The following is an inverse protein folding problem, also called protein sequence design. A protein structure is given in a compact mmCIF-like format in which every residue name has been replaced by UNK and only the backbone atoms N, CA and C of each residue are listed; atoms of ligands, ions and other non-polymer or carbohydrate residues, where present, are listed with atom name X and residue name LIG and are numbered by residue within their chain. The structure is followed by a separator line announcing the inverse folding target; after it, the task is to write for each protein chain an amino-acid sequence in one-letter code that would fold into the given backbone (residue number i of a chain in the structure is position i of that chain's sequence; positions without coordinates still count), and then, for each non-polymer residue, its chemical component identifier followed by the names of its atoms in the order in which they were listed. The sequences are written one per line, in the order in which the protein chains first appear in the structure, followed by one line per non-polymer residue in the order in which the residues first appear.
data_IF_187402091718
#
_entry.id   IF_187402091718
#
_cell.length_a   1.000
_cell.length_b   1.000
_cell.length_c   1.000
_cell.angle_alpha   90.00
_cell.angle_beta   90.00
_cell.angle_gamma   90.00
#
_symmetry.space_group_name_H-M   'P 1'
#
loop_
_entity.id
_entity.type
_entity.pdbx_description
1 polymer ?
#
# COMPACT_ATOMS: atom_id res chain seq x y z
N UNK A 1 3.21 12.17 -7.40
CA UNK A 1 2.58 12.03 -6.02
C UNK A 1 2.96 10.64 -5.28
N UNK A 2 4.10 10.53 -4.07
CA UNK A 2 4.62 9.15 -3.71
C UNK A 2 3.62 9.05 -2.48
N UNK A 3 2.96 7.63 -2.88
CA UNK A 3 2.33 7.83 -0.89
C UNK A 3 2.76 5.84 -0.62
N UNK A 4 3.43 6.22 0.70
CA UNK A 4 3.90 5.50 1.32
C UNK A 4 3.16 4.45 2.18
N UNK A 5 2.40 3.64 1.50
CA UNK A 5 1.36 2.04 1.65
C UNK A 5 2.07 1.35 2.56
N UNK A 6 3.09 1.21 2.58
CA UNK A 6 4.79 -0.02 3.25
C UNK A 6 3.49 -1.46 3.37
N UNK A 7 2.39 -1.64 3.32
CA UNK A 7 2.24 -2.83 3.50
C UNK A 7 0.42 -2.80 3.09
N UNK A 8 -0.41 -3.65 2.64
CA UNK A 8 -1.57 -3.34 2.89
C UNK A 8 -2.15 -4.30 4.04
N UNK A 9 -1.51 -4.77 5.04
CA UNK A 9 -2.08 -5.16 6.57
C UNK A 9 -2.36 -4.57 7.32
N UNK A 10 -2.87 -4.43 7.85
CA UNK A 10 -2.87 -3.60 9.38
C UNK A 10 -1.89 -3.57 10.56
N UNK A 11 -1.88 -5.22 11.05
CA UNK A 11 -1.02 -5.96 11.50
C UNK A 11 0.39 -5.13 11.64
N UNK A 12 1.08 -5.44 10.05
CA UNK A 12 2.28 -5.05 9.87
C UNK A 12 2.14 -3.64 10.17
N UNK A 13 0.99 -2.89 9.62
CA UNK A 13 1.35 -1.44 9.84
C UNK A 13 1.48 -1.07 11.27
N UNK A 14 0.98 -0.96 11.92
CA UNK A 14 0.71 -1.48 13.64
C UNK A 14 2.37 -1.72 14.14
N UNK A 15 2.67 -2.96 13.61
CA UNK A 15 4.36 -3.45 14.15
C UNK A 15 5.44 -1.95 13.75
N UNK A 16 5.23 -1.25 12.45
CA UNK A 16 5.71 -0.36 12.19
C UNK A 16 5.66 0.76 12.33
N UNK A 17 4.92 0.93 13.80
CA UNK A 17 4.27 2.19 14.45
C UNK A 17 3.64 3.34 13.37
N UNK A 18 2.52 2.65 12.30
CA UNK A 18 2.20 3.22 11.52
C UNK A 18 1.35 4.10 11.81
N UNK A 19 0.29 4.81 11.89
CA UNK A 19 -0.74 5.51 12.69
C UNK A 19 -2.18 5.36 11.18
N UNK A 20 -1.66 5.04 9.86
CA UNK A 20 -2.67 4.78 9.13
C UNK A 20 -3.03 3.39 8.73
N UNK A 21 -4.01 3.10 8.49
CA UNK A 21 -4.48 1.86 8.15
C UNK A 21 -4.38 1.74 6.52
N UNK A 22 -4.35 0.26 6.06
CA UNK A 22 -4.30 0.34 4.74
C UNK A 22 -5.12 0.94 3.85
N UNK A 23 -6.39 1.23 5.09
CA UNK A 23 -7.59 1.35 3.24
C UNK A 23 -7.34 3.12 3.25
N UNK A 24 -7.08 3.45 4.57
CA UNK A 24 -6.92 4.99 4.10
C UNK A 24 -5.87 5.28 3.41
N UNK A 25 -4.45 4.38 2.80
CA UNK A 25 -3.97 4.89 2.17
C UNK A 25 -4.55 3.92 0.53
N UNK A 26 -5.69 3.26 0.45
CA UNK A 26 -6.00 2.72 -0.89
C UNK A 26 -6.83 4.55 -0.97
N UNK A 27 -7.84 4.71 -0.09
CA UNK A 27 -8.50 5.70 -0.36
C UNK A 27 -7.74 7.25 -1.05
N UNK A 28 -6.73 7.07 -1.02
CA UNK A 28 -5.92 8.48 -1.15
C UNK A 28 -4.96 8.03 -2.48
N UNK A 29 -4.96 6.78 -2.66
CA UNK A 29 -4.80 6.77 -3.91
C UNK A 29 -5.98 6.84 -4.99
N UNK A 30 -7.09 6.28 -4.74
CA UNK A 30 -8.27 6.26 -5.29
C UNK A 30 -8.96 7.75 -5.30
N UNK A 31 -8.61 8.97 -4.46
CA UNK A 31 -8.71 10.19 -4.27
C UNK A 31 -7.91 11.01 -5.55
N UNK A 32 -6.79 10.33 -5.29
CA UNK A 32 -5.02 10.90 -6.11
C UNK A 32 -5.73 10.56 -7.75
N UNK A 33 -6.02 9.64 -8.65
CA UNK A 33 -7.17 8.86 -9.81
C UNK A 33 -8.18 9.91 -10.09
N UNK A 34 -8.97 9.95 -8.82
CA UNK A 34 -10.02 10.45 -9.27
C UNK A 34 -9.68 12.51 -9.19
N UNK A 35 -8.89 12.65 -9.46
CA UNK A 35 -7.96 14.34 -9.37
C UNK A 35 -7.53 14.20 -10.45
N UNK A 36 -7.23 13.16 -11.07
CA UNK A 36 -6.21 13.64 -12.15
C UNK A 36 -4.66 13.46 -12.21
N UNK A 37 -4.36 12.74 -10.97
CA UNK A 37 -3.15 12.41 -10.93
C UNK A 37 -2.86 11.04 -11.31
N UNK A 38 -1.89 11.80 -12.45
CA UNK A 38 -1.59 10.46 -13.11
C UNK A 38 -0.19 9.72 -12.98
N UNK A 39 0.68 10.32 -11.83
CA UNK A 39 1.71 10.12 -11.64
C UNK A 39 1.79 9.59 -10.18
N UNK A 40 1.25 8.32 -10.19
CA UNK A 40 1.25 7.83 -8.45
C UNK A 40 2.31 7.29 -8.32
N UNK A 41 3.45 7.11 -7.34
CA UNK A 41 3.88 6.19 -7.06
C UNK A 41 3.39 5.27 -5.89
N UNK A 42 3.91 4.24 -5.19
CA UNK A 42 3.35 3.19 -3.86
C UNK A 42 4.62 2.29 -3.58
N UNK A 43 4.71 2.84 -2.51
CA UNK A 43 5.97 2.30 -1.44
C UNK A 43 5.20 0.91 -0.89
N UNK A 44 5.70 -0.20 -1.21
CA UNK A 44 5.71 -1.57 -0.38
C UNK A 44 7.35 -1.66 0.10
N UNK A 45 7.02 -2.12 1.85
CA UNK A 45 8.12 -3.05 2.33
C UNK A 45 8.07 -4.17 2.76
N UNK A 46 9.09 -5.03 2.28
CA UNK A 46 9.26 -6.58 2.23
C UNK A 46 10.60 -6.88 3.33
N UNK A 47 10.40 -7.82 4.20
CA UNK A 47 11.43 -8.33 4.89
C UNK A 47 11.34 -7.55 6.57
N UNK A 48 10.36 -7.19 6.87
CA UNK A 48 9.04 -6.89 8.38
C UNK A 48 8.88 -8.05 9.11
N UNK A 49 9.44 -8.04 10.60
CA UNK A 49 9.00 -9.24 11.45
C UNK A 49 7.78 -9.88 11.24
N UNK A 50 7.46 -11.12 11.52
CA UNK A 50 6.16 -11.07 11.16
C UNK A 50 5.33 -11.06 9.83
N UNK A 51 5.85 -10.75 8.70
CA UNK A 51 5.55 -10.66 7.45
C UNK A 51 5.69 -11.93 7.17
N UNK A 52 4.27 -12.91 6.51
CA UNK A 52 4.72 -14.24 5.66
C UNK A 52 4.87 -14.03 4.30
N UNK A 53 5.27 -14.87 3.95
CA UNK A 53 4.95 -14.99 2.25
C UNK A 53 3.44 -14.88 2.06
N UNK A 54 2.91 -15.71 2.62
CA UNK A 54 1.70 -15.52 2.20
C UNK A 54 0.64 -13.92 2.13
N UNK A 55 1.01 -13.26 3.41
CA UNK A 55 0.74 -11.42 3.16
C UNK A 55 1.61 -10.80 2.58
N UNK A 56 2.80 -11.21 2.03
CA UNK A 56 3.23 -10.40 0.88
C UNK A 56 2.69 -10.86 -0.37
N UNK A 57 2.33 -12.08 -0.47
CA UNK A 57 1.90 -12.07 -1.90
C UNK A 57 0.59 -11.44 -2.08
N UNK A 58 -0.10 -11.51 -1.02
CA UNK A 58 -1.56 -10.75 -1.10
C UNK A 58 -1.47 -8.89 -0.99
N UNK A 59 -0.45 -8.71 -0.64
CA UNK A 59 -0.09 -6.92 -1.25
C UNK A 59 0.08 -7.44 -2.33
N UNK A 60 1.22 -7.94 -3.03
CA UNK A 60 1.42 -7.72 -4.18
C UNK A 60 0.10 -7.57 -4.88
N UNK A 61 -0.99 -8.55 -5.06
CA UNK A 61 -2.21 -9.05 -5.87
C UNK A 61 -2.96 -7.60 -5.64
N UNK A 62 -2.69 -7.31 -4.35
CA UNK A 62 -3.68 -5.64 -4.29
C UNK A 62 -3.16 -4.74 -5.25
N UNK A 63 -1.65 -4.61 -5.10
CA UNK A 63 -0.92 -3.48 -5.85
C UNK A 63 -1.24 -3.92 -7.32
N UNK A 64 -1.09 -5.07 -7.83
CA UNK A 64 -1.44 -5.25 -9.05
C UNK A 64 -2.95 -5.09 -9.63
N UNK A 65 -4.11 -4.59 -8.68
CA UNK A 65 -5.23 -4.65 -9.04
C UNK A 65 -5.68 -3.17 -9.04
N UNK A 66 -4.55 -2.57 -8.38
CA UNK A 66 -4.91 -1.37 -8.40
C UNK A 66 -4.49 -0.22 -9.64
N UNK A 67 -4.17 -1.09 -10.85
CA UNK A 67 -3.73 -0.56 -11.98
C UNK A 67 -3.05 0.90 -11.88
N UNK A 68 -1.59 0.50 -10.97
CA UNK A 68 -1.35 2.13 -10.92
C UNK A 68 -0.23 2.14 -12.32
N UNK A 69 -0.26 3.61 -12.75
CA UNK A 69 0.75 3.76 -13.99
C UNK A 69 2.51 3.72 -13.18
N UNK A 70 3.15 2.91 -13.30
CA UNK A 70 4.39 2.81 -13.21
C UNK A 70 5.59 3.93 -13.88
#
# INVERSE_FOLDING_TARGET
MSIGIQSFDDSILKSLNRVHSAIDAIKCVDLAKSKGIDNISIDLIYGIPGLSMQKWKDSLNIYNKMDIPH
#
